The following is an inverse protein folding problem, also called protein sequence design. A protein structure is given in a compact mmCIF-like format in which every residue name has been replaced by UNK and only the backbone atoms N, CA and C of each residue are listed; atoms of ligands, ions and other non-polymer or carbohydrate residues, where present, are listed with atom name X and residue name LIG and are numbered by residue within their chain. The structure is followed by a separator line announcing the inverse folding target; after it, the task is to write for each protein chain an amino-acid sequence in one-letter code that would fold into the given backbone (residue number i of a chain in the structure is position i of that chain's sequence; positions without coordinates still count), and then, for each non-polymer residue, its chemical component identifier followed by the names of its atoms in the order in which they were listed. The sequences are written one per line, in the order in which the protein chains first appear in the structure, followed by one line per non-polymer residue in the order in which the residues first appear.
data_IF_396885962531
#
_entry.id   IF_396885962531
#
_cell.length_a   1.000
_cell.length_b   1.000
_cell.length_c   1.000
_cell.angle_alpha   90.00
_cell.angle_beta   90.00
_cell.angle_gamma   90.00
#
_symmetry.space_group_name_H-M   'P 1'
#
loop_
_entity.id
_entity.type
_entity.pdbx_description
1 polymer ?
#
# COMPACT_ATOMS: atom_id res chain seq x y z
N UNK A 1 13.92 -18.40 20.56
CA UNK A 1 15.32 -17.18 20.07
C UNK A 1 15.24 -16.27 19.32
N UNK A 2 15.62 -14.70 19.84
CA UNK A 2 15.74 -14.07 19.05
C UNK A 2 16.21 -12.79 19.92
N UNK A 3 17.18 -12.31 19.91
CA UNK A 3 18.25 -11.61 20.42
C UNK A 3 17.48 -10.38 21.05
N UNK A 4 17.89 -9.83 22.43
CA UNK A 4 17.26 -8.49 22.88
C UNK A 4 16.94 -7.37 22.10
N UNK A 5 17.95 -7.45 21.45
CA UNK A 5 18.29 -5.97 20.85
C UNK A 5 17.41 -6.14 19.61
N UNK A 6 17.62 -6.86 19.05
CA UNK A 6 16.22 -7.23 17.46
C UNK A 6 14.78 -6.73 17.91
N UNK A 7 14.87 -7.05 18.90
CA UNK A 7 12.79 -6.93 19.42
C UNK A 7 12.24 -5.52 19.28
N UNK A 8 13.43 -4.84 19.88
CA UNK A 8 13.48 -3.26 19.88
C UNK A 8 12.40 -2.85 18.40
N UNK A 9 13.04 -3.14 17.64
CA UNK A 9 12.80 -2.95 15.86
C UNK A 9 11.35 -3.99 15.52
N UNK A 10 11.27 -4.81 16.04
CA UNK A 10 10.01 -6.28 15.52
C UNK A 10 9.01 -5.62 16.24
N UNK A 11 9.13 -4.96 17.55
CA UNK A 11 7.52 -4.29 17.59
C UNK A 11 6.97 -3.44 17.28
N UNK A 12 7.78 -1.81 16.61
CA UNK A 12 7.36 -0.89 16.08
C UNK A 12 6.81 -1.15 14.52
N UNK A 13 7.78 -2.05 14.27
CA UNK A 13 7.10 -2.92 12.65
C UNK A 13 5.51 -3.41 13.27
N UNK A 14 5.38 -4.51 13.59
CA UNK A 14 4.49 -5.17 13.54
C UNK A 14 3.44 -4.31 14.01
N UNK A 15 3.50 -3.23 14.91
CA UNK A 15 2.52 -2.24 15.05
C UNK A 15 2.17 -1.37 13.27
N UNK A 16 3.06 -0.94 12.94
CA UNK A 16 2.83 -0.42 12.33
C UNK A 16 2.15 -0.83 11.20
N UNK A 17 2.33 -2.22 10.60
CA UNK A 17 1.88 -2.93 9.75
C UNK A 17 0.74 -3.31 9.89
N UNK A 18 -0.09 -3.61 10.99
CA UNK A 18 -1.24 -4.03 11.47
C UNK A 18 -1.61 -2.73 11.51
N UNK A 19 -1.65 -1.24 11.93
CA UNK A 19 -2.11 0.06 11.58
C UNK A 19 -2.72 0.24 10.19
N UNK A 20 -1.44 -0.25 9.14
CA UNK A 20 -1.75 0.36 7.71
C UNK A 20 -2.55 -1.16 7.05
N UNK A 21 -2.43 -1.97 7.64
CA UNK A 21 -3.37 -2.95 6.93
C UNK A 21 -4.93 -2.70 7.48
N UNK A 22 -5.25 -2.61 8.74
CA UNK A 22 -6.36 -1.64 8.90
C UNK A 22 -7.07 -0.46 8.31
N UNK A 23 -5.97 0.31 8.58
CA UNK A 23 -6.45 1.54 7.39
C UNK A 23 -6.64 0.89 6.33
N UNK A 24 -5.98 -0.08 5.67
CA UNK A 24 -6.34 -0.29 4.10
C UNK A 24 -7.88 -1.23 3.87
N UNK A 25 -8.11 -1.76 5.23
CA UNK A 25 -9.33 -2.50 5.13
C UNK A 25 -10.67 -1.60 5.87
N UNK A 26 -10.35 -0.58 6.21
CA UNK A 26 -10.72 0.40 6.42
C UNK A 26 -11.63 1.58 5.16
N UNK A 27 -10.33 1.61 4.51
CA UNK A 27 -10.39 2.26 2.91
C UNK A 27 -11.14 1.98 2.22
N UNK A 28 -10.76 0.45 2.32
CA UNK A 28 -11.53 -0.76 1.16
C UNK A 28 -13.27 -0.25 1.70
N UNK A 29 -13.73 -0.58 2.75
CA UNK A 29 -15.01 -0.58 2.99
C UNK A 29 -15.55 0.88 3.08
N UNK A 30 -14.86 1.85 3.15
CA UNK A 30 -15.70 3.13 3.36
C UNK A 30 -15.63 3.96 2.03
N UNK A 31 -14.50 3.77 1.19
CA UNK A 31 -14.14 4.69 0.27
C UNK A 31 -14.43 3.62 -0.72
N UNK A 32 -13.62 2.45 -1.24
CA UNK A 32 -13.80 1.93 -2.17
C UNK A 32 -15.59 0.87 -2.77
N UNK A 33 -15.78 0.24 -1.68
CA UNK A 33 -17.55 -0.39 -1.63
C UNK A 33 -18.81 0.73 -1.81
N UNK A 34 -18.47 2.01 -1.08
CA UNK A 34 -20.10 2.54 -2.04
C UNK A 34 -19.63 3.38 -2.66
N UNK A 35 -18.71 3.81 -3.34
CA UNK A 35 -18.38 4.28 -4.80
C UNK A 35 -18.82 3.34 -5.94
N UNK A 36 -18.40 1.99 -5.59
CA UNK A 36 -18.13 0.81 -6.46
C UNK A 36 -19.93 -0.02 -6.58
N UNK A 37 -20.23 -0.01 -5.47
CA UNK A 37 -21.96 -0.64 -5.33
C UNK A 37 -22.81 -0.26 -6.49
N UNK A 38 -22.86 1.07 -6.55
CA UNK A 38 -24.20 1.65 -7.35
C UNK A 38 -23.58 1.92 -8.61
N UNK A 39 -22.87 1.79 -8.91
CA UNK A 39 -22.05 1.44 -10.27
C UNK A 39 -21.86 0.08 -10.58
N UNK A 40 -22.16 -0.94 -9.80
CA UNK A 40 -21.97 -2.14 -10.06
C UNK A 40 -23.86 -2.37 -10.41
N UNK A 41 -24.77 -2.07 -9.02
CA UNK A 41 -26.01 -2.46 -9.70
C UNK A 41 -26.95 -1.84 -11.14
N UNK A 42 -26.26 -0.35 -11.18
CA UNK A 42 -26.46 0.35 -12.49
C UNK A 42 -25.98 -0.82 -13.26
N UNK A 43 -24.86 -1.64 -13.84
CA UNK A 43 -24.42 -2.37 -14.88
C UNK A 43 -25.90 -3.64 -14.47
N UNK A 44 -25.40 -4.07 -13.83
CA UNK A 44 -26.25 -5.50 -13.81
C UNK A 44 -27.92 -5.43 -14.06
N UNK A 45 -28.70 -4.32 -14.01
CA UNK A 45 -30.09 -3.69 -14.29
C UNK A 45 -31.08 -4.22 -13.61
N UNK A 46 -32.05 -4.74 -14.43
CA UNK A 46 -33.19 -5.55 -13.49
C UNK A 46 -33.08 -6.88 -14.00
N UNK A 47 -31.72 -7.23 -14.29
CA UNK A 47 -31.06 -8.54 -14.07
C UNK A 47 -30.38 -8.95 -12.41
N UNK A 48 -30.26 -8.01 -11.85
CA UNK A 48 -29.27 -7.97 -10.84
C UNK A 48 -29.89 -8.70 -9.73
N UNK A 49 -31.30 -9.37 -9.56
CA UNK A 49 -31.89 -10.13 -8.50
C UNK A 49 -31.29 -11.64 -8.77
N UNK A 50 -31.00 -12.24 -10.29
CA UNK A 50 -30.76 -13.42 -10.78
C UNK A 50 -29.61 -14.08 -10.99
N UNK A 51 -28.27 -12.91 -10.76
CA UNK A 51 -26.61 -13.19 -10.55
C UNK A 51 -26.19 -12.89 -9.11
N UNK A 52 -26.82 -12.57 -8.37
CA UNK A 52 -25.90 -12.07 -7.29
C UNK A 52 -26.22 -12.90 -6.11
N UNK A 53 -25.85 -14.32 -6.01
CA UNK A 53 -24.92 -15.34 -4.78
C UNK A 53 -24.72 -14.23 -3.69
N UNK A 54 -25.42 -14.23 -2.59
CA UNK A 54 -25.03 -12.95 -1.37
C UNK A 54 -23.58 -13.90 -1.05
N UNK A 55 -23.43 -15.19 -1.04
CA UNK A 55 -22.54 -15.60 -0.81
C UNK A 55 -20.95 -15.33 -1.50
N UNK A 56 -20.96 -14.79 -3.01
CA UNK A 56 -19.91 -14.57 -3.92
C UNK A 56 -19.86 -13.38 -3.71
N UNK A 57 -21.02 -12.44 -3.42
CA UNK A 57 -20.70 -11.23 -2.82
C UNK A 57 -19.89 -10.64 -1.76
N UNK A 58 -20.20 -11.76 -0.81
CA UNK A 58 -19.53 -11.34 0.48
C UNK A 58 -17.92 -12.04 0.23
N UNK A 59 -17.70 -13.06 -0.29
CA UNK A 59 -16.67 -13.33 -0.77
C UNK A 59 -15.43 -12.26 -1.42
N UNK A 60 -16.04 -11.76 -2.48
CA UNK A 60 -15.28 -10.40 -3.55
C UNK A 60 -14.94 -9.51 -2.46
N UNK A 61 -16.02 -9.02 -1.76
CA UNK A 61 -15.82 -8.33 -0.66
C UNK A 61 -14.63 -8.22 0.38
N UNK A 62 -15.00 -9.70 1.10
CA UNK A 62 -13.76 -10.06 1.56
C UNK A 62 -12.09 -10.30 0.58
N UNK A 63 -12.48 -10.75 0.12
CA UNK A 63 -10.90 -10.25 -1.04
C UNK A 63 -10.39 -9.19 -1.34
N UNK A 64 -11.70 -8.48 -1.32
CA UNK A 64 -10.97 -6.83 -2.08
C UNK A 64 -10.47 -5.68 -0.06
N UNK A 65 -11.62 -6.51 0.70
CA UNK A 65 -10.41 -6.02 1.45
C UNK A 65 -9.39 -6.32 2.64
N UNK A 66 -8.71 -7.44 1.65
CA UNK A 66 -7.94 -8.25 2.36
C UNK A 66 -6.76 -7.81 1.22
N UNK A 67 -7.47 -7.89 -0.19
CA UNK A 67 -6.07 -6.92 -0.88
C UNK A 67 -5.69 -5.51 -0.80
N UNK A 68 -6.62 -4.49 -0.67
CA UNK A 68 -6.56 -3.08 -0.17
C UNK A 68 -5.36 -3.43 1.26
N UNK A 69 -5.76 -3.86 2.47
CA UNK A 69 -4.54 -4.32 3.30
C UNK A 69 -3.98 -4.52 3.00
N UNK A 70 -3.44 -5.66 2.20
CA UNK A 70 -2.03 -5.89 1.65
C UNK A 70 -1.43 -4.62 1.05
N UNK A 71 -2.10 -4.12 -0.23
CA UNK A 71 -1.80 -3.00 -0.93
C UNK A 71 -0.95 -1.71 0.10
N UNK A 72 -2.03 -1.46 1.37
CA UNK A 72 -1.27 -0.49 2.24
C UNK A 72 -0.09 -0.74 3.10
N UNK A 73 0.29 -2.12 2.99
CA UNK A 73 1.43 -2.13 3.68
C UNK A 73 2.41 -1.87 2.88
N UNK A 74 2.50 -1.26 1.27
CA UNK A 74 3.43 -1.21 0.39
C UNK A 74 4.25 -0.12 1.22
N UNK A 75 3.82 0.98 1.81
CA UNK A 75 4.99 2.10 2.51
C UNK A 75 5.38 1.90 3.60
N UNK A 76 4.80 0.86 4.55
CA UNK A 76 5.78 0.10 5.50
C UNK A 76 6.42 -0.53 5.23
N UNK A 77 6.49 -1.50 4.07
CA UNK A 77 7.61 -2.05 3.47
C UNK A 77 8.66 -1.97 2.99
N UNK A 78 8.44 -0.45 2.50
CA UNK A 78 9.20 0.05 1.81
C UNK A 78 9.78 0.92 2.91
N UNK A 79 9.27 1.35 4.08
CA UNK A 79 10.33 1.60 4.64
C UNK A 79 11.42 0.88 5.97
N UNK A 80 11.04 -0.49 5.60
CA UNK A 80 11.91 -1.29 6.35
C UNK A 80 12.98 -2.08 5.57
N UNK A 81 12.81 -1.72 4.06
CA UNK A 81 13.75 -2.37 3.29
C UNK A 81 14.94 -1.21 3.14
N UNK A 82 14.21 -0.08 3.29
CA UNK A 82 15.10 1.31 3.11
C UNK A 82 16.00 1.36 4.18
N UNK A 83 15.56 0.85 5.58
CA UNK A 83 16.48 0.88 6.72
C UNK A 83 17.09 -0.27 7.11
N UNK A 84 17.14 -0.83 6.32
CA UNK A 84 17.77 -2.14 5.73
C UNK A 84 18.96 -1.97 5.16
N UNK A 85 19.18 -0.86 3.85
CA UNK A 85 19.76 -0.52 2.80
C UNK A 85 19.43 -1.02 1.63
N UNK A 86 18.58 -1.96 1.62
CA UNK A 86 18.11 -2.86 0.53
C UNK A 86 17.64 -1.73 -0.99
N UNK A 87 16.69 -1.08 -0.38
CA UNK A 87 16.17 0.03 -1.54
C UNK A 87 16.41 1.63 -1.07
N UNK A 88 16.53 2.32 -2.39
CA UNK A 88 16.86 3.45 -2.29
C UNK A 88 15.82 4.69 -2.88
N UNK A 89 15.56 5.87 -2.21
CA UNK A 89 14.71 6.56 -2.86
C UNK A 89 14.85 7.12 -4.34
N UNK A 90 15.68 7.24 -5.15
CA UNK A 90 16.88 7.19 -6.43
C UNK A 90 16.24 6.04 -7.10
N UNK A 91 16.42 4.92 -6.57
CA UNK A 91 15.87 3.52 -7.08
C UNK A 91 14.53 3.09 -7.68
N UNK A 92 13.50 3.80 -6.58
CA UNK A 92 11.94 3.74 -6.55
C UNK A 92 12.11 4.92 -7.68
N UNK A 93 12.20 5.95 -7.65
CA UNK A 93 11.77 6.87 -8.49
C UNK A 93 12.55 6.52 -10.02
N UNK A 94 13.51 6.05 -10.00
CA UNK A 94 13.62 5.16 -11.82
C UNK A 94 12.59 4.35 -12.30
N UNK A 95 12.70 3.36 -11.48
CA UNK A 95 11.22 2.32 -11.59
C UNK A 95 10.02 2.99 -11.71
N UNK A 96 10.06 4.50 -11.23
CA UNK A 96 8.62 4.79 -11.36
C UNK A 96 7.06 4.34 -12.59
N UNK A 97 7.64 4.34 -14.21
CA UNK A 97 7.05 3.60 -15.02
C UNK A 97 6.53 2.26 -14.56
N UNK A 98 7.60 1.64 -14.20
CA UNK A 98 6.88 -0.16 -14.11
C UNK A 98 6.47 -0.18 -13.10
N UNK A 99 6.35 0.05 -11.94
CA UNK A 99 5.92 0.01 -10.91
C UNK A 99 4.05 0.63 -11.01
N UNK A 100 4.17 1.71 -11.77
CA UNK A 100 2.58 2.18 -12.13
C UNK A 100 2.18 1.38 -13.17
N UNK A 101 2.73 1.09 -14.25
CA UNK A 101 2.16 0.01 -14.76
C UNK A 101 2.15 -1.41 -14.47
N UNK A 102 2.69 -2.18 -13.23
CA UNK A 102 1.85 -2.81 -12.28
C UNK A 102 0.92 -2.86 -11.33
N UNK A 103 0.45 -1.35 -10.65
CA UNK A 103 -0.14 -1.31 -10.11
C UNK A 103 -1.60 -1.23 -11.14
N UNK A 104 -1.17 -0.50 -12.43
CA UNK A 104 -2.73 -0.73 -13.21
C UNK A 104 -3.10 -2.44 -13.67
N UNK A 105 -2.01 -2.64 -13.74
CA UNK A 105 -2.23 -4.46 -13.98
C UNK A 105 -2.58 -5.08 -12.42
N UNK A 106 -2.53 -4.80 -11.37
CA UNK A 106 -3.66 -4.89 -10.29
C UNK A 106 -4.80 -4.68 -10.57
N UNK A 107 -5.12 -3.59 -10.94
CA UNK A 107 -6.04 -2.57 -10.60
C UNK A 107 -7.02 -3.66 -11.38
N UNK A 108 -6.51 -4.01 -12.66
CA UNK A 108 -7.58 -4.57 -13.96
C UNK A 108 -7.76 -5.90 -13.54
N UNK A 109 -6.96 -6.46 -12.79
CA UNK A 109 -7.34 -8.08 -12.35
C UNK A 109 -8.50 -7.88 -11.24
N UNK A 110 -8.40 -6.98 -10.16
CA UNK A 110 -9.31 -6.74 -9.43
C UNK A 110 -10.68 -6.05 -9.85
N UNK A 111 -10.51 -5.16 -11.09
CA UNK A 111 -11.87 -4.56 -11.53
C UNK A 111 -11.75 -4.84 -13.24
N UNK A 112 -11.96 -6.38 -13.32
CA UNK A 112 -11.88 -7.14 -14.92
C UNK A 112 -13.32 -6.16 -16.01
N UNK A 113 -13.99 -5.42 -14.91
CA UNK A 113 -15.20 -4.80 -15.74
C UNK A 113 -14.88 -3.62 -16.98
N UNK A 114 -13.81 -3.11 -16.75
CA UNK A 114 -13.32 -2.43 -17.70
C UNK A 114 -13.36 -0.91 -17.60
N UNK A 115 -14.41 -0.34 -16.22
CA UNK A 115 -15.08 0.82 -16.63
C UNK A 115 -13.98 1.10 -15.84
N UNK A 116 -13.73 2.48 -16.61
CA UNK A 116 -12.72 3.90 -16.41
C UNK A 116 -12.42 4.00 -14.90
N UNK A 117 -13.88 4.38 -13.97
CA UNK A 117 -13.97 5.10 -12.92
C UNK A 117 -13.92 3.94 -11.81
N UNK A 118 -14.61 2.69 -11.80
CA UNK A 118 -14.31 1.65 -11.35
C UNK A 118 -12.79 1.21 -11.15
N UNK A 119 -12.02 1.41 -12.29
CA UNK A 119 -10.47 1.48 -12.23
C UNK A 119 -10.07 1.93 -11.51
N UNK A 120 -10.16 3.26 -11.83
CA UNK A 120 -9.31 4.44 -11.04
C UNK A 120 -9.54 4.62 -9.54
N UNK A 121 -10.72 3.91 -8.98
CA UNK A 121 -11.39 4.51 -7.85
C UNK A 121 -10.01 3.10 -7.20
N UNK A 122 -9.74 2.40 -7.63
CA UNK A 122 -8.50 1.03 -7.25
C UNK A 122 -6.91 1.73 -7.53
N UNK A 123 -6.74 1.98 -9.01
CA UNK A 123 -5.59 2.61 -9.64
C UNK A 123 -5.03 3.48 -8.96
N UNK A 124 -5.74 4.87 -8.44
CA UNK A 124 -5.60 5.83 -8.18
C UNK A 124 -5.01 5.46 -6.32
N UNK A 125 -4.84 5.03 -5.57
CA UNK A 125 -4.99 4.70 -4.34
C UNK A 125 -3.57 3.70 -4.64
N UNK A 126 -3.70 3.03 -5.32
CA UNK A 126 -2.15 2.28 -5.65
C UNK A 126 -0.98 3.39 -6.33
N UNK A 127 -1.63 4.02 -7.32
CA UNK A 127 -0.57 4.96 -7.54
C UNK A 127 0.05 5.94 -6.46
N UNK A 128 -1.06 6.68 -5.54
CA UNK A 128 -0.99 7.26 -4.36
C UNK A 128 0.07 6.66 -3.36
N UNK A 129 -0.18 5.52 -2.99
CA UNK A 129 0.54 5.00 -1.75
C UNK A 129 1.80 4.24 -2.97
N UNK A 130 2.16 4.49 -3.85
CA UNK A 130 3.50 4.01 -4.26
C UNK A 130 4.37 4.90 -4.02
N UNK A 131 3.97 6.41 -4.40
CA UNK A 131 4.70 7.56 -4.14
C UNK A 131 4.64 7.91 -2.27
N UNK A 132 3.57 7.44 -1.40
CA UNK A 132 4.15 7.44 -0.41
C UNK A 132 5.01 6.73 0.22
N UNK A 133 5.54 5.63 -0.36
CA UNK A 133 6.36 4.80 -0.20
C UNK A 133 7.76 5.73 -0.32
N UNK A 134 8.14 6.11 -1.84
CA UNK A 134 8.75 6.71 -2.41
C UNK A 134 9.15 7.91 -1.15
N UNK A 135 8.63 8.70 -0.53
CA UNK A 135 8.38 9.74 0.44
C UNK A 135 9.19 9.06 1.73
N UNK A 136 8.45 8.06 2.44
CA UNK A 136 9.20 7.48 3.16
C UNK A 136 10.36 6.51 3.37
N UNK A 137 10.56 6.34 2.48
CA UNK A 137 11.81 6.24 1.64
C UNK A 137 12.80 6.90 1.92
N UNK A 138 12.49 8.30 1.25
CA UNK A 138 12.90 9.55 1.26
C UNK A 138 13.59 10.11 3.00
N UNK A 139 12.79 9.78 3.34
CA UNK A 139 12.67 10.79 4.91
C UNK A 139 13.77 9.53 5.76
N UNK A 140 13.55 8.52 5.74
CA UNK A 140 14.24 7.30 6.49
C UNK A 140 15.98 7.56 6.28
N UNK A 141 16.30 7.44 4.61
CA UNK A 141 17.57 7.71 4.50
C UNK A 141 18.07 8.73 4.56
N UNK A 142 17.46 10.13 5.08
CA UNK A 142 17.79 10.82 5.78
C UNK A 142 18.32 11.54 7.14
N UNK A 143 17.79 10.82 7.64
CA UNK A 143 17.52 10.25 8.96
C UNK A 143 18.60 9.36 9.42
N UNK A 144 19.62 8.66 8.44
CA UNK A 144 20.18 7.74 8.50
C UNK A 144 21.73 8.67 8.10
N UNK A 145 22.01 9.62 7.32
CA UNK A 145 22.79 10.28 7.48
C UNK A 145 23.04 11.43 8.15
N UNK A 146 21.84 12.08 8.59
CA UNK A 146 22.21 12.93 9.61
C UNK A 146 21.98 12.34 11.45
N UNK A 147 22.42 11.46 11.35
CA UNK A 147 22.98 10.32 12.64
C UNK A 147 24.80 10.27 12.46
N UNK A 148 25.05 9.96 10.95
CA UNK A 148 26.66 10.35 11.18
C UNK A 148 27.29 11.40 11.03
N UNK A 149 26.57 12.29 10.99
CA UNK A 149 27.48 13.84 11.05
C UNK A 149 27.34 14.63 12.55
N UNK A 150 27.73 14.21 13.19
CA UNK A 150 27.98 14.66 14.89
C UNK A 150 29.55 14.82 14.46
N UNK A 151 30.20 16.30 14.79
CA UNK A 151 31.36 16.57 14.68
C UNK A 151 32.46 15.87 15.13
N UNK A 152 33.23 15.15 14.79
CA UNK A 152 34.59 14.47 14.99
C UNK A 152 35.55 15.83 15.38
N UNK A 153 35.65 16.12 16.81
CA UNK A 153 36.06 17.32 17.37
C UNK A 153 37.58 17.27 16.83
N UNK A 154 38.01 17.70 16.32
CA UNK A 154 38.91 18.28 15.60
C UNK A 154 39.96 19.01 17.54
N UNK A 155 40.84 17.56 17.64
CA UNK A 155 41.72 18.05 18.69
C UNK A 155 42.84 18.46 17.91
N UNK A 156 43.01 20.45 17.92
CA UNK A 156 44.36 20.69 18.13
C UNK A 156 45.30 20.22 18.73
N UNK A 157 46.60 19.85 18.31
CA UNK A 157 47.68 19.59 19.14
C UNK A 157 47.63 19.51 20.72
#
# INVERSE_FOLDING_TARGET
GLYPEERRWAVPFIVLTTLAFVAGVVFARFLVLPFALPILLAFLGDAATAVLSIGDFISKMLLYMAVFGIIFEMPVLGFLLARLGLIQAAWLRQYRRHAIVAGLLIAAVITPTGDPFNFALVGVPLVVLYEVSILVVRLSQRKVERGSKDPEFTSPN
#
